data_IF_081704433407
#
_entry.id   IF_081704433407
#
_cell.length_a   1.000
_cell.length_b   1.000
_cell.length_c   1.000
_cell.angle_alpha   90.00
_cell.angle_beta   90.00
_cell.angle_gamma   90.00
#
_symmetry.space_group_name_H-M   'P 1'
#
loop_
_entity.id
_entity.type
_entity.pdbx_description
1 polymer ?
#
# COMPACT_ATOMS: atom_id res chain seq x y z
N UNK A 1 28.49 -25.66 -18.92
CA UNK A 1 28.97 -24.27 -19.48
C UNK A 1 28.01 -23.55 -19.74
N UNK A 2 26.98 -23.49 -18.95
CA UNK A 2 26.63 -22.82 -17.64
C UNK A 2 26.39 -21.38 -18.48
N UNK A 3 25.47 -21.50 -18.72
CA UNK A 3 24.18 -20.00 -18.60
C UNK A 3 23.46 -19.22 -17.24
N UNK A 4 24.54 -19.03 -16.75
CA UNK A 4 24.33 -18.71 -15.23
C UNK A 4 23.69 -16.95 -15.60
N UNK A 5 22.43 -16.68 -15.69
CA UNK A 5 21.71 -15.12 -15.28
C UNK A 5 21.14 -14.98 -13.83
N UNK A 6 21.77 -15.14 -12.91
CA UNK A 6 21.68 -14.49 -11.85
C UNK A 6 20.58 -13.59 -11.62
N UNK A 7 19.02 -13.91 -11.00
CA UNK A 7 18.63 -12.81 -10.39
C UNK A 7 19.64 -11.47 -9.65
N UNK A 8 18.93 -10.55 -10.70
CA UNK A 8 18.80 -9.42 -9.58
C UNK A 8 17.93 -9.16 -9.23
N UNK A 9 17.95 -10.01 -8.00
CA UNK A 9 16.89 -9.60 -6.40
C UNK A 9 16.89 -8.02 -6.33
N UNK A 10 15.92 -7.11 -6.57
CA UNK A 10 16.24 -5.92 -6.45
C UNK A 10 16.65 -4.94 -5.06
N UNK A 11 18.01 -4.69 -5.10
CA UNK A 11 18.76 -4.15 -3.78
C UNK A 11 17.78 -3.20 -3.38
N UNK A 12 17.77 -3.33 -1.72
CA UNK A 12 17.17 -2.54 -1.21
C UNK A 12 17.70 -0.81 -1.25
N UNK A 13 17.17 -0.43 -1.46
CA UNK A 13 17.21 1.46 -1.00
C UNK A 13 16.48 1.79 0.12
N UNK A 14 17.56 1.51 1.85
CA UNK A 14 17.49 1.99 2.47
C UNK A 14 17.74 3.63 2.58
N UNK A 15 16.65 4.16 2.67
CA UNK A 15 16.66 5.65 2.35
C UNK A 15 16.19 6.02 4.22
N UNK A 16 17.50 6.32 4.80
CA UNK A 16 17.58 6.97 6.39
C UNK A 16 17.27 8.64 5.75
N UNK A 17 16.01 8.45 6.87
CA UNK A 17 15.29 10.30 7.06
C UNK A 17 15.99 10.23 8.56
N UNK A 18 16.53 10.79 8.90
CA UNK A 18 16.89 11.13 10.39
C UNK A 18 15.81 11.89 11.19
N UNK A 19 15.45 12.03 11.95
CA UNK A 19 14.70 13.36 12.92
C UNK A 19 15.39 13.24 14.31
N UNK A 20 16.35 14.22 14.14
CA UNK A 20 17.04 14.65 15.70
C UNK A 20 15.90 14.85 17.03
N UNK A 21 16.19 14.16 17.84
CA UNK A 21 14.67 14.11 19.38
C UNK A 21 15.87 14.86 20.17
N UNK A 22 15.53 16.04 20.21
CA UNK A 22 16.21 17.31 21.25
C UNK A 22 15.79 17.00 22.80
N UNK A 23 16.38 16.44 23.67
CA UNK A 23 16.19 16.78 25.02
C UNK A 23 16.06 18.33 25.93
N UNK A 24 14.95 18.43 25.90
CA UNK A 24 14.42 19.97 26.56
C UNK A 24 13.38 19.32 27.88
N UNK A 25 14.76 19.58 28.99
CA UNK A 25 14.00 19.72 30.78
C UNK A 25 13.38 21.13 30.91
N UNK A 26 11.89 20.95 31.26
CA UNK A 26 11.68 21.58 32.53
C UNK A 26 10.41 22.95 31.96
N UNK A 27 9.48 22.98 33.11
CA UNK A 27 9.13 24.52 33.82
C UNK A 27 7.29 24.77 33.35
N UNK A 28 6.54 24.32 34.40
CA UNK A 28 5.20 24.71 34.07
C UNK A 28 4.72 26.03 33.70
N UNK A 29 4.07 25.92 33.09
CA UNK A 29 2.37 27.08 33.65
C UNK A 29 1.37 26.72 32.45
N UNK A 30 0.41 27.05 32.91
CA UNK A 30 -0.92 27.41 32.79
C UNK A 30 -0.97 28.22 31.70
N UNK A 31 -1.49 28.28 30.04
CA UNK A 31 -2.64 28.87 29.37
C UNK A 31 -3.14 28.27 28.37
N UNK A 32 -4.33 27.95 27.91
CA UNK A 32 -5.22 27.47 26.86
C UNK A 32 -4.11 27.63 25.70
N UNK A 33 -4.02 26.49 24.79
CA UNK A 33 -4.19 26.77 23.41
C UNK A 33 -5.29 25.61 22.75
N UNK A 34 -5.98 26.17 22.06
CA UNK A 34 -6.84 25.92 20.77
C UNK A 34 -6.28 24.38 20.15
N UNK A 35 -6.83 23.56 20.41
CA UNK A 35 -6.80 22.14 19.66
C UNK A 35 -6.61 22.33 18.24
N UNK A 36 -5.81 22.85 17.59
CA UNK A 36 -5.57 22.46 16.40
C UNK A 36 -5.37 20.83 16.26
N UNK A 37 -6.38 20.28 15.68
CA UNK A 37 -6.43 18.78 15.37
C UNK A 37 -5.92 19.41 13.78
N UNK A 38 -4.83 18.31 13.33
CA UNK A 38 -4.69 18.53 12.10
C UNK A 38 -6.20 18.73 11.21
N UNK A 39 -6.21 19.56 10.07
CA UNK A 39 -7.07 19.46 9.16
C UNK A 39 -7.17 18.25 8.52
N UNK A 40 -7.65 16.86 8.52
CA UNK A 40 -8.11 15.76 8.03
C UNK A 40 -7.96 15.85 6.74
N UNK A 41 -7.46 16.20 5.59
CA UNK A 41 -7.78 16.41 4.14
C UNK A 41 -8.59 15.11 4.42
N UNK A 42 -9.64 15.21 3.52
CA UNK A 42 -10.65 14.14 3.41
C UNK A 42 -10.35 13.31 2.07
N UNK A 43 -9.38 12.44 1.92
CA UNK A 43 -8.56 11.82 0.93
C UNK A 43 -10.25 11.25 0.07
N UNK A 44 -10.71 11.85 -0.65
CA UNK A 44 -12.25 10.91 -1.08
C UNK A 44 -11.81 9.85 -1.65
N UNK A 45 -12.96 8.88 -1.32
CA UNK A 45 -12.67 7.43 -1.69
C UNK A 45 -12.63 7.68 -2.88
N UNK A 46 -11.73 6.25 -3.54
CA UNK A 46 -11.56 5.90 -4.96
C UNK A 46 -12.67 5.31 -5.25
N UNK A 47 -13.56 5.46 -7.05
CA UNK A 47 -14.69 5.17 -6.90
C UNK A 47 -14.86 3.34 -7.34
N UNK A 48 -15.33 2.84 -6.71
CA UNK A 48 -15.22 1.35 -6.88
C UNK A 48 -14.07 0.98 -5.60
N UNK A 49 -13.25 1.59 -4.86
CA UNK A 49 -12.95 1.15 -3.81
C UNK A 49 -13.32 0.12 -3.02
N UNK A 50 -12.13 -0.73 -2.69
CA UNK A 50 -12.09 -1.87 -1.59
C UNK A 50 -11.75 -1.81 -0.30
N UNK A 51 -12.41 -1.80 0.63
CA UNK A 51 -11.74 -1.40 2.13
C UNK A 51 -11.25 -2.48 3.01
N UNK A 52 -10.77 -2.60 4.03
CA UNK A 52 -9.66 -3.53 4.83
C UNK A 52 -11.41 -5.00 4.92
N UNK A 53 -11.12 -6.52 4.98
CA UNK A 53 -11.50 -7.20 4.86
C UNK A 53 -12.76 -7.80 3.90
N UNK A 54 -12.65 -6.56 3.07
CA UNK A 54 -13.03 -6.63 1.42
C UNK A 54 -12.09 -7.58 0.79
N UNK A 55 -12.90 -8.41 -0.76
CA UNK A 55 -11.96 -8.83 -1.82
C UNK A 55 -12.20 -8.20 -2.89
N UNK A 56 -12.06 -7.80 -3.90
CA UNK A 56 -12.01 -7.10 -4.68
C UNK A 56 -12.04 -8.45 -6.00
N UNK A 57 -12.99 -8.63 -6.99
CA UNK A 57 -12.74 -9.57 -8.25
C UNK A 57 -12.58 -8.86 -9.34
N UNK A 58 -11.18 -9.43 -9.86
CA UNK A 58 -10.91 -8.76 -11.27
C UNK A 58 -10.66 -9.62 -12.68
N UNK A 59 -10.92 -9.19 -13.65
CA UNK A 59 -10.74 -10.23 -14.47
C UNK A 59 -11.21 -11.20 -14.75
N UNK A 60 -13.20 -11.10 -14.06
CA UNK A 60 -13.78 -12.17 -14.00
C UNK A 60 -14.24 -13.26 -12.85
N UNK A 61 -13.25 -12.96 -12.01
CA UNK A 61 -12.65 -13.46 -10.91
C UNK A 61 -11.55 -14.15 -10.93
N UNK A 62 -10.41 -14.00 -11.97
CA UNK A 62 -9.64 -14.55 -12.25
C UNK A 62 -7.79 -14.03 -10.98
N UNK A 63 -8.23 -12.91 -10.81
CA UNK A 63 -7.93 -12.49 -9.66
C UNK A 63 -8.97 -12.18 -8.31
N UNK A 64 -8.52 -12.91 -7.24
CA UNK A 64 -9.11 -12.56 -6.28
C UNK A 64 -8.06 -11.51 -5.11
N UNK A 65 -8.08 -10.18 -5.04
CA UNK A 65 -7.76 -9.54 -3.83
C UNK A 65 -8.27 -9.10 -2.78
N UNK A 66 -8.17 -9.67 -1.54
CA UNK A 66 -8.33 -9.45 -0.54
C UNK A 66 -7.25 -8.28 0.31
N UNK A 67 -8.08 -7.06 0.79
CA UNK A 67 -7.71 -6.28 1.65
C UNK A 67 -7.60 -6.54 2.82
N UNK A 68 -6.83 -7.04 3.51
CA UNK A 68 -6.21 -7.12 5.14
C UNK A 68 -6.10 -6.02 5.52
N UNK A 69 -5.76 -4.70 4.89
CA UNK A 69 -5.23 -3.14 5.57
C UNK A 69 -5.30 -2.49 4.47
N UNK A 70 -5.98 -1.18 5.06
CA UNK A 70 -5.59 0.11 4.20
C UNK A 70 -4.37 1.31 4.84
N UNK A 71 -3.74 1.89 3.85
CA UNK A 71 -3.07 2.68 4.89
C UNK A 71 -2.62 4.24 4.36
N UNK A 72 -2.24 5.18 4.41
CA UNK A 72 -2.24 6.62 3.55
C UNK A 72 -1.78 6.35 2.07
N UNK A 73 -0.96 5.52 1.61
CA UNK A 73 -0.47 5.50 0.09
C UNK A 73 -0.33 4.01 -0.07
N UNK A 74 -0.46 2.64 0.87
CA UNK A 74 -0.52 1.64 0.57
C UNK A 74 -1.21 0.98 0.89
N UNK A 75 -1.60 -0.74 0.37
CA UNK A 75 -2.55 -1.39 0.96
C UNK A 75 -2.09 -2.42 1.09
N UNK A 76 -2.03 -3.81 1.88
CA UNK A 76 -1.98 -4.92 2.34
C UNK A 76 -2.63 -6.28 1.56
N UNK A 77 -2.57 -6.74 0.74
CA UNK A 77 -3.15 -7.28 0.14
C UNK A 77 -2.63 -8.76 -0.29
N UNK A 78 -3.56 -10.03 -0.33
CA UNK A 78 -3.50 -11.06 -1.30
C UNK A 78 -4.04 -11.26 -2.28
N UNK A 79 -3.34 -11.94 -2.93
CA UNK A 79 -3.39 -12.25 -4.17
C UNK A 79 -3.82 -13.61 -4.33
N UNK A 80 -5.36 -14.03 -4.69
CA UNK A 80 -5.54 -15.65 -4.99
C UNK A 80 -4.82 -16.49 -4.12
N UNK A 81 -4.80 -15.95 -2.92
CA UNK A 81 -4.44 -17.43 -1.64
C UNK A 81 -4.30 -16.28 -0.08
N UNK A 82 -3.45 -16.70 0.60
CA UNK A 82 -3.80 -15.84 1.84
C UNK A 82 -2.28 -15.29 2.01
N UNK A 83 -1.06 -15.53 1.46
CA UNK A 83 -0.05 -14.79 1.31
C UNK A 83 -0.45 -13.46 1.07
N UNK A 84 0.32 -12.63 2.03
CA UNK A 84 0.47 -11.27 1.99
C UNK A 84 1.17 -10.62 1.82
N UNK A 85 1.08 -9.56 0.72
CA UNK A 85 2.09 -8.39 0.00
C UNK A 85 1.59 -6.52 0.54
N UNK A 86 2.80 -5.95 0.72
CA UNK A 86 2.25 -4.46 0.84
C UNK A 86 2.56 -4.04 -0.70
N UNK A 87 1.27 -3.72 -1.56
CA UNK A 87 1.69 -2.82 -2.61
C UNK A 87 1.50 -1.16 -2.28
N UNK A 88 1.98 -0.46 -3.05
CA UNK A 88 2.16 1.05 -2.66
C UNK A 88 1.17 1.38 -3.79
N UNK A 89 0.94 2.57 -4.22
CA UNK A 89 0.57 3.72 -5.10
C UNK A 89 1.25 2.92 -6.66
N UNK A 90 1.03 2.37 -7.51
CA UNK A 90 1.58 2.25 -8.71
C UNK A 90 2.15 0.78 -8.79
N UNK A 91 2.38 0.53 -7.83
CA UNK A 91 2.86 -0.92 -7.61
C UNK A 91 2.20 -2.64 -7.61
N UNK A 92 2.81 -3.44 -8.47
CA UNK A 92 1.99 -4.29 -9.35
C UNK A 92 2.09 -5.99 -8.12
N UNK A 93 1.35 -6.77 -8.32
CA UNK A 93 1.20 -8.15 -7.81
C UNK A 93 1.08 -8.96 -8.84
N UNK A 94 1.62 -9.97 -9.22
CA UNK A 94 1.75 -11.03 -10.35
C UNK A 94 0.71 -11.69 -9.55
N UNK A 95 -0.49 -12.49 -10.63
CA UNK A 95 -1.50 -12.98 -10.49
C UNK A 95 -1.30 -14.66 -10.95
N UNK A 96 -0.81 -15.47 -9.73
CA UNK A 96 -0.02 -16.55 -10.93
C UNK A 96 0.92 -16.84 -11.61
N UNK A 97 0.86 -17.59 -12.12
CA UNK A 97 2.11 -18.01 -13.24
C UNK A 97 2.03 -17.38 -14.40
N UNK A 98 0.81 -16.70 -14.88
CA UNK A 98 0.12 -16.84 -16.16
C UNK A 98 0.63 -15.30 -17.07
N UNK A 99 1.20 -14.65 -16.50
CA UNK A 99 1.51 -13.17 -16.48
C UNK A 99 0.40 -12.29 -16.75
N UNK A 100 -0.26 -12.59 -15.93
CA UNK A 100 -1.20 -11.35 -15.07
C UNK A 100 -0.81 -10.77 -14.32
N UNK A 101 -1.20 -9.25 -14.03
CA UNK A 101 -1.06 -8.64 -12.51
C UNK A 101 -2.09 -7.44 -12.28
N UNK A 102 -2.01 -7.42 -10.89
CA UNK A 102 -3.15 -6.44 -10.42
C UNK A 102 -2.08 -5.22 -9.98
N UNK A 103 -2.45 -4.04 -9.98
CA UNK A 103 -1.97 -2.90 -9.74
C UNK A 103 -2.68 -1.86 -9.07
N UNK A 104 -1.82 -1.59 -8.11
CA UNK A 104 -2.37 -0.61 -6.77
C UNK A 104 -2.88 0.96 -7.69
N UNK A 105 -4.04 1.30 -8.10
CA UNK A 105 -4.41 2.54 -8.99
C UNK A 105 -4.09 3.48 -7.77
N UNK A 106 -5.13 3.61 -6.69
CA UNK A 106 -5.04 4.44 -5.83
C UNK A 106 -5.47 4.30 -4.38
N UNK A 107 -5.45 4.92 -3.45
CA UNK A 107 -6.14 5.14 -1.90
C UNK A 107 -6.38 5.96 -1.44
N UNK A 108 -7.44 6.09 -0.69
CA UNK A 108 -8.11 6.93 -0.63
C UNK A 108 -9.63 6.31 0.67
N UNK A 109 -9.58 7.30 1.49
CA UNK A 109 -10.90 7.14 2.80
C UNK A 109 -10.55 5.90 3.17
N UNK A 110 -9.39 5.21 3.64
CA UNK A 110 -9.49 3.85 3.69
C UNK A 110 -9.99 2.91 2.98
N UNK A 111 -9.86 3.29 1.62
CA UNK A 111 -10.16 2.05 0.77
C UNK A 111 -9.31 2.36 -0.26
N UNK A 112 -8.94 1.15 -1.39
CA UNK A 112 -8.03 0.98 -2.28
C UNK A 112 -8.61 0.70 -3.64
N UNK A 113 -8.39 1.19 -5.03
CA UNK A 113 -8.73 0.43 -6.34
C UNK A 113 -7.23 -0.11 -6.61
N UNK A 114 -7.97 -1.50 -7.37
CA UNK A 114 -6.85 -2.24 -8.08
C UNK A 114 -7.24 -2.30 -9.55
N UNK A 115 -6.73 -2.24 -10.20
CA UNK A 115 -6.34 -2.38 -12.15
C UNK A 115 -5.98 -3.43 -12.61
N UNK A 116 -6.22 -4.64 -13.43
CA UNK A 116 -6.00 -5.97 -13.58
C UNK A 116 -5.45 -5.84 -15.18
N UNK A 117 -4.45 -6.34 -15.64
CA UNK A 117 -3.67 -6.35 -16.62
C UNK A 117 -3.06 -8.05 -16.79
N UNK A 118 -3.00 -8.26 -18.32
CA UNK A 118 -2.26 -9.50 -18.75
C UNK A 118 -1.33 -9.05 -20.32
N UNK A 119 -0.16 -9.33 -19.89
CA UNK A 119 0.95 -9.56 -20.80
C UNK A 119 0.96 -10.87 -22.01
N UNK A 120 0.09 -11.00 -22.77
CA UNK A 120 0.09 -11.91 -23.83
C UNK A 120 1.51 -12.15 -24.27
#
# INVERSE_FOLDING_TARGET
>A
MEGMNKLLVGLAVLAAAGIAFEAGNGGSDDKAETSTAPVAVATTAPAGGVGAGETALLGDGAARVFVSRVAADAARVAVNGFDTTTLTVGETAAVGDGGCSVTLDAVGAGKASFSYACSS
#
